data_IF_671704269427
#
_entry.id   IF_671704269427
#
_cell.length_a   1.000
_cell.length_b   1.000
_cell.length_c   1.000
_cell.angle_alpha   90.00
_cell.angle_beta   90.00
_cell.angle_gamma   90.00
#
_symmetry.space_group_name_H-M   'P 1'
#
loop_
_entity.id
_entity.type
_entity.pdbx_description
1 polymer ?
#
# COMPACT_ATOMS: atom_id res chain seq x y z
N UNK A 1 27.86 -17.96 26.30
CA UNK A 1 26.57 -17.46 26.38
C UNK A 1 26.15 -17.17 28.29
N UNK A 2 26.65 -18.26 29.27
CA UNK A 2 26.12 -17.81 30.63
C UNK A 2 27.22 -16.32 31.45
N UNK A 3 28.32 -15.98 30.66
CA UNK A 3 28.88 -15.30 31.05
C UNK A 3 28.72 -13.71 31.14
N UNK A 4 28.37 -13.36 30.24
CA UNK A 4 27.99 -11.96 30.03
C UNK A 4 26.72 -11.51 31.19
N UNK A 5 25.81 -12.27 31.29
CA UNK A 5 24.73 -11.68 31.95
C UNK A 5 24.95 -11.54 33.49
N UNK A 6 25.83 -12.02 34.12
CA UNK A 6 26.34 -11.39 35.53
C UNK A 6 27.08 -10.15 35.71
N UNK A 7 27.64 -9.22 34.39
CA UNK A 7 28.21 -8.12 34.76
C UNK A 7 27.30 -6.81 34.45
N UNK A 8 26.07 -6.85 34.22
CA UNK A 8 25.74 -5.41 33.80
C UNK A 8 23.74 -5.91 34.53
N UNK A 9 23.63 -6.42 35.48
CA UNK A 9 21.90 -6.68 35.87
C UNK A 9 21.41 -5.21 35.60
N UNK A 10 21.85 -4.17 35.87
CA UNK A 10 20.90 -2.81 35.95
C UNK A 10 21.01 -2.19 34.60
N UNK A 11 21.53 -2.49 33.65
CA UNK A 11 21.07 -2.17 32.38
C UNK A 11 19.81 -2.53 31.16
N UNK A 12 19.78 -3.75 31.70
CA UNK A 12 18.70 -4.68 31.00
C UNK A 12 17.12 -3.52 31.50
N UNK A 13 16.78 -3.62 32.47
CA UNK A 13 15.66 -2.86 32.95
C UNK A 13 15.66 -1.17 32.00
N UNK A 14 16.71 -0.51 32.78
CA UNK A 14 16.12 0.61 32.08
C UNK A 14 15.95 0.96 30.08
N UNK A 15 17.38 -0.12 29.95
CA UNK A 15 17.16 -0.22 28.31
C UNK A 15 16.19 -0.40 27.16
N UNK A 16 14.89 -1.79 28.28
CA UNK A 16 13.99 -1.76 28.09
C UNK A 16 12.57 -0.69 27.57
N UNK A 17 12.93 0.20 29.06
CA UNK A 17 12.06 1.36 29.38
C UNK A 17 12.22 2.20 28.58
N UNK A 18 13.58 2.44 27.53
CA UNK A 18 13.85 3.49 26.46
C UNK A 18 13.06 2.73 25.09
N UNK A 19 13.30 1.77 24.94
CA UNK A 19 12.72 1.07 23.42
C UNK A 19 11.18 0.89 23.94
N UNK A 20 10.56 0.87 25.07
CA UNK A 20 9.19 0.93 25.13
C UNK A 20 8.29 2.44 24.87
N UNK A 21 9.33 3.32 24.87
CA UNK A 21 9.06 4.75 24.63
C UNK A 21 9.22 5.31 23.48
N UNK A 22 10.55 5.37 23.09
CA UNK A 22 10.80 5.23 21.47
C UNK A 22 10.11 4.68 20.46
N UNK A 23 9.45 3.39 20.52
CA UNK A 23 8.53 2.74 19.87
C UNK A 23 6.97 3.37 20.10
N UNK A 24 6.56 3.53 21.12
CA UNK A 24 5.15 4.34 21.58
C UNK A 24 5.46 5.78 20.64
N UNK A 25 6.53 6.81 20.59
CA UNK A 25 6.26 7.64 20.20
C UNK A 25 6.90 7.43 18.83
N UNK A 26 7.66 7.12 18.19
CA UNK A 26 7.31 6.73 16.74
C UNK A 26 6.19 6.11 15.83
N UNK A 27 5.85 5.24 16.92
CA UNK A 27 4.06 4.60 16.45
C UNK A 27 2.81 5.71 16.16
N UNK A 28 2.99 6.94 17.47
CA UNK A 28 2.15 7.73 17.56
C UNK A 28 2.48 8.35 16.48
N UNK A 29 3.69 9.60 15.74
CA UNK A 29 3.98 10.07 14.97
C UNK A 29 3.44 9.69 13.18
N UNK A 30 4.06 8.45 13.30
CA UNK A 30 3.87 7.68 11.88
C UNK A 30 2.26 7.62 11.41
N UNK A 31 1.85 7.20 12.54
CA UNK A 31 -0.11 6.80 12.66
C UNK A 31 -1.16 7.74 11.89
N UNK A 32 -0.31 8.86 12.62
CA UNK A 32 -1.06 10.58 12.01
C UNK A 32 -1.10 10.64 10.77
N UNK A 33 0.16 10.99 10.26
CA UNK A 33 0.58 11.14 9.16
C UNK A 33 -0.32 10.35 8.20
N UNK A 34 -0.47 8.90 8.36
CA UNK A 34 -1.38 8.15 7.44
C UNK A 34 -2.56 8.23 7.37
N UNK A 35 -3.15 8.32 8.48
CA UNK A 35 -4.67 8.79 8.88
C UNK A 35 -4.87 9.75 8.02
N UNK A 36 -4.19 10.90 7.98
CA UNK A 36 -4.30 12.73 7.52
C UNK A 36 -4.01 12.05 6.10
N UNK A 37 -3.63 11.70 5.19
CA UNK A 37 -3.12 11.08 4.01
C UNK A 37 -4.50 10.61 3.62
N UNK A 38 -5.28 9.23 4.37
CA UNK A 38 -6.33 8.93 3.80
C UNK A 38 -7.26 9.55 3.48
N UNK A 39 -7.97 10.38 4.66
CA UNK A 39 -8.75 11.62 5.18
C UNK A 39 -8.46 12.48 4.23
N UNK A 40 -7.55 13.15 3.74
CA UNK A 40 -7.28 14.26 2.86
C UNK A 40 -7.79 13.33 1.32
N UNK A 41 -7.35 11.72 0.88
CA UNK A 41 -7.39 11.16 -0.29
C UNK A 41 -9.00 11.15 -0.53
N UNK A 42 -9.82 10.90 0.53
CA UNK A 42 -11.76 10.66 0.47
C UNK A 42 -12.18 12.02 0.10
N UNK A 43 -10.87 12.81 0.60
CA UNK A 43 -12.00 14.21 0.59
C UNK A 43 -11.47 15.30 -0.83
N UNK A 44 -9.93 14.77 -1.35
CA UNK A 44 -9.50 14.95 -2.78
C UNK A 44 -10.37 14.42 -3.79
N UNK A 45 -10.78 13.25 -3.71
CA UNK A 45 -11.71 12.22 -4.56
C UNK A 45 -13.27 12.68 -4.46
N UNK A 46 -13.72 13.12 -3.48
CA UNK A 46 -15.26 14.39 -3.17
C UNK A 46 -15.14 15.11 -4.02
N UNK A 47 -14.07 16.06 -3.91
CA UNK A 47 -13.90 17.43 -4.33
C UNK A 47 -13.57 17.31 -5.99
N UNK A 48 -13.10 16.34 -6.47
CA UNK A 48 -12.95 16.25 -7.79
C UNK A 48 -13.69 15.68 -8.61
N UNK A 49 -14.83 14.70 -8.00
CA UNK A 49 -16.13 14.35 -8.27
C UNK A 49 -16.84 15.26 -8.68
N UNK A 50 -17.13 16.35 -7.96
CA UNK A 50 -18.16 17.21 -7.71
C UNK A 50 -17.59 18.35 -8.91
N UNK A 51 -16.58 18.00 -9.67
CA UNK A 51 -16.54 19.05 -10.80
C UNK A 51 -16.55 17.65 -11.99
N UNK A 52 -16.93 18.35 -13.44
CA UNK A 52 -17.39 17.72 -14.25
C UNK A 52 -15.75 17.51 -14.95
N UNK A 53 -15.18 16.08 -14.45
CA UNK A 53 -13.77 15.96 -15.23
C UNK A 53 -13.68 14.98 -16.27
N UNK A 54 -13.18 15.80 -16.77
CA UNK A 54 -12.90 15.44 -18.42
C UNK A 54 -12.88 14.30 -19.35
N UNK A 55 -12.05 13.40 -18.00
CA UNK A 55 -11.56 12.00 -18.03
C UNK A 55 -11.92 11.21 -16.49
N UNK A 56 -13.02 10.86 -16.89
CA UNK A 56 -13.80 9.85 -15.62
C UNK A 56 -13.05 8.31 -15.74
N UNK A 57 -12.30 8.06 -16.94
CA UNK A 57 -11.53 6.53 -17.00
C UNK A 57 -9.81 6.55 -16.11
N UNK A 58 -9.37 7.95 -16.65
CA UNK A 58 -8.15 8.25 -15.28
C UNK A 58 -8.57 8.22 -14.24
N UNK A 59 -9.38 9.39 -13.66
CA UNK A 59 -10.09 9.07 -12.15
C UNK A 59 -10.39 7.64 -11.58
N UNK A 60 -11.11 7.54 -12.47
CA UNK A 60 -11.14 5.39 -11.81
C UNK A 60 -9.80 5.07 -11.68
N UNK A 61 -8.99 4.81 -12.63
CA UNK A 61 -7.85 4.04 -12.35
C UNK A 61 -7.27 4.41 -11.35
N UNK A 62 -6.64 5.64 -11.35
CA UNK A 62 -6.53 6.58 -9.76
C UNK A 62 -7.17 5.96 -8.81
N UNK A 63 -8.19 6.32 -8.70
CA UNK A 63 -9.73 5.90 -7.54
C UNK A 63 -9.26 4.56 -7.01
N UNK A 64 -9.41 3.99 -7.45
CA UNK A 64 -9.33 2.53 -7.32
C UNK A 64 -7.78 2.02 -7.17
N UNK A 65 -6.45 2.29 -7.86
CA UNK A 65 -5.52 2.21 -6.92
C UNK A 65 -4.77 3.05 -6.13
N UNK A 66 -5.35 3.96 -5.82
CA UNK A 66 -5.01 4.82 -4.32
C UNK A 66 -6.12 4.10 -3.45
N UNK A 67 -7.37 3.54 -3.40
CA UNK A 67 -7.96 2.40 -3.03
C UNK A 67 -7.08 1.49 -2.44
N UNK A 68 -6.29 0.42 -3.36
CA UNK A 68 -5.22 -0.43 -2.90
C UNK A 68 -4.61 -0.64 -2.22
N UNK A 69 -4.03 0.62 -2.31
CA UNK A 69 -2.70 1.27 -1.57
C UNK A 69 -3.32 1.74 -0.48
N UNK A 70 -4.13 2.84 0.05
CA UNK A 70 -4.28 2.22 1.55
C UNK A 70 -5.02 1.12 1.90
N UNK A 71 -5.21 0.22 1.42
CA UNK A 71 -5.38 -0.99 2.24
C UNK A 71 -4.17 -2.37 2.67
N UNK A 72 -3.23 -1.42 2.05
CA UNK A 72 -1.30 -1.76 2.01
C UNK A 72 -1.01 -1.13 2.79
N UNK A 73 -0.79 0.07 3.30
CA UNK A 73 -0.82 0.68 4.37
C UNK A 73 -1.20 0.42 5.84
N UNK A 74 -2.77 -0.16 5.54
CA UNK A 74 -3.82 -1.08 6.55
C UNK A 74 -2.86 -1.86 6.63
N UNK A 75 -2.57 -2.88 5.94
CA UNK A 75 -1.88 -4.21 6.20
C UNK A 75 -0.39 -4.27 6.74
N UNK A 76 0.02 -2.87 6.72
CA UNK A 76 1.10 -2.57 7.18
C UNK A 76 1.39 -2.08 9.14
N UNK A 77 0.05 -2.24 9.02
CA UNK A 77 -0.21 -1.79 10.63
C UNK A 77 -0.65 -2.91 11.20
N UNK A 78 -1.20 -3.98 10.55
CA UNK A 78 -1.76 -5.44 11.05
C UNK A 78 -0.38 -6.06 11.25
N UNK A 79 0.45 -5.60 10.58
CA UNK A 79 2.25 -6.71 10.19
C UNK A 79 2.85 -6.26 11.92
N UNK A 80 2.88 -4.62 12.10
CA UNK A 80 3.58 -4.16 12.73
C UNK A 80 3.11 -4.80 13.91
N UNK A 81 1.61 -4.70 14.36
CA UNK A 81 0.96 -5.30 15.53
C UNK A 81 1.32 -6.57 15.89
N UNK A 82 1.40 -7.00 14.91
CA UNK A 82 1.93 -8.95 15.07
C UNK A 82 3.45 -8.80 15.12
N UNK A 83 4.21 -7.80 14.88
CA UNK A 83 5.93 -8.19 15.00
C UNK A 83 6.06 -7.56 16.70
N UNK A 84 5.12 -6.21 17.32
CA UNK A 84 5.23 -6.17 18.69
C UNK A 84 4.20 -6.79 19.33
N UNK A 85 3.67 -8.05 19.20
CA UNK A 85 2.82 -8.81 19.68
C UNK A 85 1.77 -8.41 20.67
N UNK A 86 1.17 -7.27 19.72
CA UNK A 86 0.41 -6.70 20.45
C UNK A 86 -0.99 -7.67 20.12
N UNK A 87 -0.43 -8.19 18.99
CA UNK A 87 -1.91 -9.57 18.76
C UNK A 87 -1.08 -11.00 18.90
N UNK A 88 -1.24 -11.50 19.94
CA UNK A 88 -0.92 -13.18 20.25
C UNK A 88 -1.10 -14.02 19.12
N UNK A 89 0.40 -14.46 18.17
CA UNK A 89 0.38 -15.75 17.27
C UNK A 89 0.77 -16.64 18.10
N UNK A 90 0.49 -17.83 18.55
CA UNK A 90 0.75 -19.36 18.62
C UNK A 90 1.73 -19.57 17.94
N UNK A 91 2.18 -19.37 16.90
CA UNK A 91 3.64 -19.54 15.93
C UNK A 91 3.75 -18.01 15.27
N UNK A 92 5.34 -18.05 16.06
CA UNK A 92 5.67 -16.91 15.18
C UNK A 92 6.33 -17.38 13.58
N UNK A 93 6.09 -17.84 13.09
CA UNK A 93 7.01 -18.27 11.86
C UNK A 93 5.94 -18.91 10.69
N UNK A 94 4.65 -19.36 11.15
CA UNK A 94 4.05 -19.72 9.82
C UNK A 94 2.48 -18.75 9.72
N UNK A 95 2.98 -17.95 8.92
CA UNK A 95 1.52 -16.61 8.30
C UNK A 95 1.11 -16.08 9.22
N UNK A 96 1.36 -14.36 8.61
CA UNK A 96 0.93 -14.01 8.01
C UNK A 96 2.24 -13.01 7.23
N UNK A 97 2.88 -13.09 7.78
CA UNK A 97 4.61 -12.60 7.17
C UNK A 97 4.63 -12.16 6.51
N UNK A 98 4.86 -13.33 5.08
CA UNK A 98 5.29 -13.32 3.57
C UNK A 98 4.06 -12.89 2.93
N UNK A 99 2.61 -13.68 3.15
CA UNK A 99 1.73 -13.37 2.66
C UNK A 99 1.76 -11.01 2.23
N UNK A 100 1.61 -10.78 3.45
CA UNK A 100 1.92 -9.36 3.67
C UNK A 100 3.11 -8.89 2.87
N UNK A 101 3.99 -9.09 3.08
CA UNK A 101 5.40 -8.56 2.54
C UNK A 101 4.85 -8.54 0.56
N UNK A 102 5.00 -9.71 0.51
CA UNK A 102 4.35 -9.79 -1.17
C UNK A 102 3.27 -9.18 -1.28
N UNK A 103 2.12 -8.64 -0.82
CA UNK A 103 0.95 -7.95 -0.78
C UNK A 103 1.57 -6.22 -0.79
N UNK A 104 2.44 -6.05 -0.46
CA UNK A 104 3.20 -4.59 -0.52
C UNK A 104 4.32 -4.26 -1.76
N UNK A 105 5.01 -5.79 -1.67
CA UNK A 105 5.68 -5.47 -3.17
C UNK A 105 4.93 -5.20 -4.42
N UNK A 106 4.06 -5.89 -4.23
CA UNK A 106 2.49 -6.04 -5.38
C UNK A 106 1.90 -4.53 -5.52
N UNK A 107 2.18 -3.97 -4.20
CA UNK A 107 1.42 -2.45 -4.67
C UNK A 107 2.58 -1.31 -5.29
N UNK A 108 3.47 -1.95 -4.75
CA UNK A 108 4.95 -0.85 -5.00
C UNK A 108 4.83 -0.55 -6.43
N UNK A 109 4.72 -2.32 -7.10
CA UNK A 109 5.34 -2.34 -8.31
C UNK A 109 4.21 -2.37 -9.18
N UNK A 110 2.72 -1.94 -8.57
CA UNK A 110 1.84 -2.09 -9.42
C UNK A 110 1.56 0.00 -9.69
N UNK A 111 2.30 0.35 -8.56
CA UNK A 111 2.49 2.21 -8.82
C UNK A 111 2.97 2.08 -10.25
N UNK A 112 4.40 1.66 -10.38
CA UNK A 112 5.03 1.93 -10.99
C UNK A 112 4.61 1.46 -12.20
N UNK A 113 4.04 0.60 -12.48
CA UNK A 113 2.89 -0.15 -14.19
C UNK A 113 1.84 0.71 -14.10
N UNK A 114 1.02 1.37 -13.43
CA UNK A 114 0.14 1.99 -13.52
C UNK A 114 0.22 3.51 -14.45
N UNK A 115 1.77 4.46 -14.13
CA UNK A 115 2.04 5.63 -15.31
C UNK A 115 2.45 4.61 -16.30
N UNK A 116 2.92 3.69 -16.72
CA UNK A 116 2.42 2.96 -18.13
C UNK A 116 1.16 2.70 -18.15
N UNK A 117 0.24 2.28 -17.84
CA UNK A 117 -1.06 1.94 -17.98
C UNK A 117 -1.46 3.62 -18.54
N UNK A 118 -1.53 4.52 -17.59
CA UNK A 118 -2.04 6.05 -17.87
C UNK A 118 -1.44 6.36 -19.01
N UNK A 119 -0.30 6.52 -19.57
CA UNK A 119 0.78 6.82 -21.28
C UNK A 119 -0.79 5.86 -22.24
N UNK A 120 -0.75 4.35 -21.84
CA UNK A 120 -1.85 3.79 -22.74
C UNK A 120 -2.83 4.37 -22.55
N UNK A 121 -3.14 4.37 -22.27
CA UNK A 121 -4.89 4.88 -22.13
C UNK A 121 -5.05 6.46 -22.26
N UNK A 122 -4.18 7.31 -22.34
CA UNK A 122 -3.96 8.38 -22.69
C UNK A 122 -3.76 8.10 -24.27
N UNK A 123 -2.87 7.17 -24.69
CA UNK A 123 -2.42 7.39 -26.06
C UNK A 123 -3.51 6.49 -26.97
N UNK A 124 -4.35 5.73 -26.14
CA UNK A 124 -5.63 5.36 -27.08
C UNK A 124 -7.06 5.89 -27.09
N UNK A 125 -6.65 6.74 -26.17
CA UNK A 125 -7.66 8.16 -26.13
C UNK A 125 -7.68 9.31 -27.28
N UNK A 126 -6.16 9.48 -27.46
CA UNK A 126 -5.97 10.28 -29.07
C UNK A 126 -6.12 9.31 -30.09
N UNK A 127 -5.83 8.17 -30.23
CA UNK A 127 -5.90 7.84 -31.29
C UNK A 127 -7.51 7.37 -31.91
N UNK A 128 -8.20 6.81 -30.90
CA UNK A 128 -9.78 6.43 -30.53
C UNK A 128 -10.98 8.26 -30.53
N UNK A 129 -10.32 9.06 -30.88
CA UNK A 129 -10.82 10.61 -30.48
C UNK A 129 -12.47 10.37 -30.60
N UNK A 130 -12.70 10.56 -31.53
CA UNK A 130 -14.28 9.77 -32.38
C UNK A 130 -15.16 9.07 -31.48
N UNK A 131 -14.64 7.64 -31.41
CA UNK A 131 -15.59 6.89 -30.33
C UNK A 131 -15.20 7.15 -28.77
N UNK A 132 -14.03 8.10 -28.03
CA UNK A 132 -13.89 8.14 -26.99
C UNK A 132 -15.58 9.06 -26.57
N UNK A 133 -15.64 10.19 -27.68
CA UNK A 133 -16.59 11.58 -27.67
C UNK A 133 -18.23 10.68 -27.58
N UNK A 134 -18.25 9.42 -28.43
CA UNK A 134 -19.79 9.29 -28.53
C UNK A 134 -20.11 7.64 -27.22
N UNK A 135 -19.25 7.51 -26.80
CA UNK A 135 -19.61 6.52 -25.59
C UNK A 135 -17.89 6.89 -23.97
N UNK A 136 -18.76 6.68 -23.26
CA UNK A 136 -17.55 6.61 -21.86
C UNK A 136 -17.64 4.90 -21.64
N UNK A 137 -16.24 4.78 -22.18
CA UNK A 137 -15.96 3.12 -22.06
C UNK A 137 -15.17 2.74 -20.97
N UNK A 138 -15.29 2.61 -20.03
CA UNK A 138 -15.31 2.29 -18.27
C UNK A 138 -14.55 0.79 -18.60
N UNK A 139 -14.72 -0.04 -19.59
CA UNK A 139 -14.51 -1.30 -20.00
C UNK A 139 -12.85 -1.32 -20.16
N UNK A 140 -12.38 -0.22 -20.78
CA UNK A 140 -11.20 -0.18 -20.87
C UNK A 140 -9.96 -0.31 -19.60
N UNK A 141 -10.75 1.15 -19.25
CA UNK A 141 -10.16 1.34 -17.74
C UNK A 141 -10.04 0.42 -16.95
N UNK A 142 -10.87 -0.89 -16.97
CA UNK A 142 -11.13 -1.84 -16.06
C UNK A 142 -10.19 -2.58 -16.56
N UNK A 143 -10.17 -3.05 -17.92
CA UNK A 143 -9.09 -4.44 -18.50
C UNK A 143 -7.69 -3.77 -18.24
N UNK A 144 -7.23 -2.56 -18.33
CA UNK A 144 -5.97 -2.48 -18.49
C UNK A 144 -5.63 -2.28 -16.80
N UNK A 145 -6.39 -1.81 -15.67
CA UNK A 145 -6.36 -2.12 -14.14
C UNK A 145 -6.02 -3.43 -14.32
N UNK A 146 -6.81 -4.51 -14.56
CA UNK A 146 -6.42 -5.77 -14.43
C UNK A 146 -5.67 -6.45 -14.71
N UNK A 147 -4.95 -5.87 -15.86
CA UNK A 147 -3.31 -6.69 -16.52
C UNK A 147 -2.04 -5.67 -15.84
N UNK A 148 -2.28 -4.79 -15.43
CA UNK A 148 -1.34 -3.92 -14.30
C UNK A 148 -1.09 -4.93 -13.18
N UNK A 149 -2.54 -4.95 -12.51
CA UNK A 149 -2.52 -6.15 -11.02
C UNK A 149 -2.16 -7.11 -11.30
N UNK A 150 -2.48 -8.13 -12.36
CA UNK A 150 -1.71 -9.66 -12.73
C UNK A 150 -0.38 -9.24 -13.18
N UNK A 151 0.15 -8.28 -13.81
CA UNK A 151 1.47 -7.89 -14.21
C UNK A 151 2.71 -8.00 -12.75
N UNK A 152 1.90 -6.83 -11.66
CA UNK A 152 2.66 -6.48 -10.84
C UNK A 152 2.49 -7.46 -9.56
N UNK A 153 1.12 -8.63 -9.49
CA UNK A 153 1.65 -9.92 -8.56
C UNK A 153 2.62 -10.99 -9.72
N UNK A 154 2.76 -11.27 -10.20
CA UNK A 154 3.38 -11.94 -11.05
C UNK A 154 4.85 -11.65 -11.10
N UNK A 155 5.11 -10.48 -10.86
CA UNK A 155 6.52 -9.88 -11.12
C UNK A 155 7.10 -10.14 -9.37
N UNK A 156 5.99 -10.04 -8.53
CA UNK A 156 6.59 -9.94 -6.97
C UNK A 156 6.53 -10.73 -6.67
N UNK A 157 5.89 -11.73 -7.08
CA UNK A 157 5.57 -13.30 -6.63
C UNK A 157 7.46 -14.36 -7.27
N UNK A 158 7.67 -13.54 -8.27
CA UNK A 158 9.47 -13.41 -8.92
C UNK A 158 10.19 -12.72 -7.73
N UNK A 159 10.48 -12.03 -7.19
CA UNK A 159 11.31 -11.31 -6.90
C UNK A 159 11.11 -11.54 -5.28
N UNK A 160 9.85 -12.70 -4.97
CA UNK A 160 10.07 -13.04 -3.56
C UNK A 160 10.78 -14.45 -3.62
N UNK A 161 10.80 -15.26 -4.66
CA UNK A 161 10.86 -16.59 -4.90
C UNK A 161 12.71 -16.40 -5.25
N UNK A 162 13.12 -15.80 -5.94
CA UNK A 162 14.41 -15.42 -6.48
C UNK A 162 14.75 -15.97 -8.07
#
# INVERSE_FOLDING_TARGET
YQIVDSIFPSFGENSGRIHDNLSRVCYRRGDISQLLKFIFFRLLKAKIYSKNIVHFNLTSMLSVHGLFHCITILLRYIQIAYETSMIYSPSPGCSPRPIITILRITSYTSIVLLMGGIIVERSLATYFVIDYEKRKRSMISISLLLVIYTLSYFLSNGIVEG
#
